data_IF_110420594229
#
_entry.id   IF_110420594229
#
_cell.length_a   1.000
_cell.length_b   1.000
_cell.length_c   1.000
_cell.angle_alpha   90.00
_cell.angle_beta   90.00
_cell.angle_gamma   90.00
#
_symmetry.space_group_name_H-M   'P 1'
#
loop_
_entity.id
_entity.type
_entity.pdbx_description
1 polymer ?
#
# COMPACT_ATOMS: atom_id res chain seq x y z
N UNK A 1 -29.36 2.35 -14.46
CA UNK A 1 -29.32 1.35 -13.55
C UNK A 1 -29.76 -0.23 -14.65
N UNK A 2 -30.24 0.10 -15.76
CA UNK A 2 -31.03 -1.31 -16.47
C UNK A 2 -30.51 -1.22 -17.49
N UNK A 3 -29.63 -0.31 -19.09
CA UNK A 3 -29.45 -0.87 -20.43
C UNK A 3 -28.41 -1.14 -20.85
N UNK A 4 -27.41 -1.28 -19.56
CA UNK A 4 -25.74 -1.72 -19.89
C UNK A 4 -25.46 -3.32 -19.36
N UNK A 5 -26.21 -3.37 -18.59
CA UNK A 5 -26.07 -4.42 -17.28
C UNK A 5 -26.68 -5.92 -18.34
N UNK A 6 -27.82 -5.46 -19.37
CA UNK A 6 -28.86 -6.12 -20.19
C UNK A 6 -27.26 -6.62 -21.21
N UNK A 7 -26.76 -5.59 -22.00
CA UNK A 7 -26.34 -5.66 -23.15
C UNK A 7 -24.75 -6.89 -22.85
N UNK A 8 -24.41 -6.92 -21.64
CA UNK A 8 -23.11 -7.70 -21.30
C UNK A 8 -23.68 -9.21 -21.20
N UNK A 9 -25.04 -9.55 -20.99
CA UNK A 9 -25.34 -10.84 -20.54
C UNK A 9 -25.84 -11.58 -21.74
N UNK A 10 -26.34 -10.64 -22.95
CA UNK A 10 -26.55 -11.14 -24.46
C UNK A 10 -25.27 -11.95 -24.78
N UNK A 11 -24.16 -11.49 -24.37
CA UNK A 11 -22.71 -12.80 -25.32
C UNK A 11 -21.96 -13.41 -24.67
N UNK A 12 -22.82 -13.99 -23.60
CA UNK A 12 -22.55 -15.11 -22.40
C UNK A 12 -22.97 -16.09 -22.91
N UNK A 13 -24.14 -16.18 -23.60
CA UNK A 13 -25.14 -17.06 -23.64
C UNK A 13 -24.71 -18.24 -24.71
N UNK A 14 -23.63 -18.41 -25.51
CA UNK A 14 -23.48 -19.30 -26.34
C UNK A 14 -22.35 -19.94 -26.71
N UNK A 15 -21.99 -20.47 -25.38
CA UNK A 15 -21.05 -21.05 -24.76
C UNK A 15 -20.93 -22.09 -23.30
N UNK A 16 -22.69 -22.63 -23.39
CA UNK A 16 -23.07 -23.98 -22.54
C UNK A 16 -23.30 -25.06 -23.43
N UNK A 17 -22.10 -25.70 -23.98
CA UNK A 17 -22.18 -27.37 -23.87
C UNK A 17 -21.39 -28.12 -23.48
N UNK A 18 -21.29 -28.42 -22.14
CA UNK A 18 -20.22 -29.41 -21.82
C UNK A 18 -21.65 -30.28 -20.47
N UNK A 19 -21.14 -32.01 -20.75
CA UNK A 19 -22.51 -32.82 -20.20
C UNK A 19 -22.17 -32.79 -18.67
N UNK A 20 -23.53 -33.00 -18.07
CA UNK A 20 -23.31 -33.39 -16.54
C UNK A 20 -22.99 -34.41 -16.09
N UNK A 21 -22.05 -34.27 -15.03
CA UNK A 21 -22.00 -35.47 -13.87
C UNK A 21 -21.71 -34.72 -12.83
N UNK A 22 -22.85 -35.63 -12.08
CA UNK A 22 -22.95 -35.51 -10.40
C UNK A 22 -22.22 -35.76 -9.58
N UNK A 23 -21.54 -34.54 -9.52
CA UNK A 23 -20.63 -34.20 -8.09
C UNK A 23 -21.14 -33.73 -6.92
N UNK A 24 -21.69 -34.39 -6.28
CA UNK A 24 -22.30 -33.61 -4.99
C UNK A 24 -20.86 -32.51 -4.21
N UNK A 25 -20.71 -31.09 -4.50
CA UNK A 25 -20.55 -30.40 -4.15
C UNK A 25 -21.19 -30.15 -2.51
N UNK A 26 -20.36 -30.81 -1.83
CA UNK A 26 -20.70 -29.83 -0.51
C UNK A 26 -20.32 -28.50 -0.61
N UNK A 27 -20.91 -27.87 -0.54
CA UNK A 27 -20.81 -26.54 0.01
C UNK A 27 -20.49 -26.37 1.16
N UNK A 28 -19.34 -25.37 0.87
CA UNK A 28 -18.18 -25.58 2.52
C UNK A 28 -19.40 -24.02 3.13
N UNK A 29 -19.69 -24.30 4.15
CA UNK A 29 -20.09 -22.76 4.69
C UNK A 29 -19.17 -21.56 4.76
N UNK A 30 -19.25 -20.81 4.50
CA UNK A 30 -18.40 -19.54 4.65
C UNK A 30 -19.29 -18.81 6.04
N UNK A 31 -18.51 -17.50 6.55
CA UNK A 31 -18.40 -16.50 8.00
C UNK A 31 -17.83 -15.29 7.48
N UNK A 32 -18.50 -14.62 7.68
CA UNK A 32 -17.81 -13.20 8.00
C UNK A 32 -17.30 -12.21 9.86
N UNK A 33 -15.78 -12.33 9.35
CA UNK A 33 -15.35 -12.42 10.68
C UNK A 33 -14.55 -11.25 10.72
N UNK A 34 -14.91 -10.74 11.97
CA UNK A 34 -14.10 -9.75 12.34
C UNK A 34 -13.72 -10.06 13.82
N UNK A 35 -11.66 -9.75 13.15
CA UNK A 35 -10.71 -10.17 14.13
C UNK A 35 -10.44 -9.03 15.16
N UNK A 36 -10.21 -8.90 16.30
CA UNK A 36 -9.83 -7.58 17.47
C UNK A 36 -8.14 -8.67 17.65
N UNK A 37 -6.72 -8.40 17.61
CA UNK A 37 -6.05 -8.51 17.95
C UNK A 37 -5.72 -7.76 19.54
N UNK A 38 -6.16 -7.84 20.47
CA UNK A 38 -5.55 -7.09 21.69
C UNK A 38 -4.40 -6.82 21.99
N UNK A 39 -3.44 -8.00 22.30
CA UNK A 39 -2.32 -7.57 22.96
C UNK A 39 -1.61 -9.05 23.01
N UNK A 40 -0.27 -9.02 23.67
CA UNK A 40 0.25 -10.10 24.40
C UNK A 40 1.11 -9.57 25.10
N UNK A 41 1.74 -10.75 25.93
CA UNK A 41 2.48 -9.96 27.32
C UNK A 41 3.16 -11.94 27.74
N UNK A 42 4.61 -11.40 28.27
CA UNK A 42 5.29 -12.01 28.79
C UNK A 42 6.37 -12.68 27.82
N UNK A 43 6.29 -11.76 26.78
CA UNK A 43 7.52 -11.68 25.53
C UNK A 43 8.63 -12.19 25.73
N UNK A 44 9.93 -12.67 25.18
CA UNK A 44 11.07 -12.48 25.33
C UNK A 44 12.09 -11.56 25.41
N UNK A 45 12.50 -10.81 26.07
CA UNK A 45 13.91 -9.81 25.67
C UNK A 45 14.77 -10.80 24.40
N UNK A 46 15.00 -9.95 23.16
CA UNK A 46 15.46 -10.24 22.08
C UNK A 46 16.89 -8.85 21.92
N UNK A 47 16.15 -7.97 22.56
CA UNK A 47 17.60 -7.07 21.45
C UNK A 47 18.45 -7.19 23.00
N UNK A 48 19.74 -7.14 22.50
CA UNK A 48 20.50 -6.57 23.46
C UNK A 48 20.86 -4.98 24.29
N UNK A 49 20.35 -4.14 23.85
CA UNK A 49 19.75 -3.02 24.72
C UNK A 49 18.37 -2.41 24.32
N UNK A 50 17.71 -2.77 25.35
CA UNK A 50 16.23 -2.35 24.78
C UNK A 50 15.44 -3.39 25.49
N UNK A 51 13.91 -3.92 24.86
CA UNK A 51 13.07 -4.91 25.44
C UNK A 51 12.84 -5.97 24.08
N UNK A 52 11.86 -5.36 23.26
CA UNK A 52 12.06 -5.88 22.35
C UNK A 52 10.44 -5.22 21.78
N UNK A 53 10.60 -4.48 20.42
CA UNK A 53 9.72 -3.70 19.15
C UNK A 53 8.95 -4.56 18.54
N UNK A 54 7.58 -5.69 19.07
CA UNK A 54 7.26 -6.54 18.96
C UNK A 54 6.04 -6.11 17.86
N UNK A 55 5.59 -6.87 16.52
CA UNK A 55 4.59 -6.89 15.99
C UNK A 55 4.17 -8.36 15.33
N UNK A 56 3.27 -8.17 14.71
CA UNK A 56 2.73 -9.83 14.36
C UNK A 56 1.92 -9.76 12.64
N UNK A 57 2.03 -11.12 12.36
CA UNK A 57 1.76 -11.63 11.02
C UNK A 57 0.59 -12.38 11.11
N UNK A 58 -1.12 -12.00 10.99
CA UNK A 58 -1.78 -12.66 10.99
C UNK A 58 -1.90 -13.32 9.49
N UNK A 59 -2.30 -14.85 9.27
CA UNK A 59 -2.60 -15.49 7.97
C UNK A 59 -3.96 -16.26 8.96
N UNK A 60 -5.30 -16.14 7.56
CA UNK A 60 -6.36 -16.94 7.38
C UNK A 60 -5.89 -17.78 6.55
N UNK A 61 -5.81 -19.33 6.32
CA UNK A 61 -5.12 -20.28 5.58
C UNK A 61 -4.15 -19.98 4.25
N UNK A 62 -3.50 -19.12 4.53
CA UNK A 62 -2.17 -18.34 3.84
C UNK A 62 -2.77 -17.90 2.59
N UNK A 63 -4.12 -17.40 2.41
CA UNK A 63 -5.15 -16.98 1.53
C UNK A 63 -4.79 -14.90 1.37
N UNK A 64 -5.00 -15.23 2.63
CA UNK A 64 -4.74 -13.20 3.55
C UNK A 64 -4.41 -13.65 4.68
N UNK A 65 -3.47 -12.20 4.74
CA UNK A 65 -2.71 -12.14 6.22
C UNK A 65 -3.29 -10.02 5.91
N UNK A 66 -2.67 -10.05 7.62
CA UNK A 66 -2.56 -8.83 8.30
C UNK A 66 -1.25 -9.19 9.14
N UNK A 67 -0.62 -7.60 8.38
CA UNK A 67 0.78 -7.43 9.77
C UNK A 67 0.47 -5.93 10.63
N UNK A 68 0.56 -6.36 11.87
CA UNK A 68 -0.02 -5.21 12.68
C UNK A 68 1.44 -4.45 12.65
N UNK A 69 1.42 -3.19 13.50
CA UNK A 69 2.20 -2.25 13.61
C UNK A 69 2.89 -3.11 14.47
N UNK A 70 3.80 -1.98 14.96
CA UNK A 70 5.45 -2.36 15.32
C UNK A 70 5.14 -1.74 17.01
N UNK A 71 5.26 -2.21 17.83
CA UNK A 71 4.98 -1.39 19.12
C UNK A 71 6.80 -1.21 19.74
N UNK A 72 6.35 0.05 20.30
CA UNK A 72 7.91 -0.05 20.58
C UNK A 72 8.68 -0.33 22.13
N UNK A 73 9.43 -1.10 22.37
CA UNK A 73 10.81 -1.05 23.88
C UNK A 73 9.33 -2.00 25.07
N UNK A 74 8.81 -3.06 24.68
CA UNK A 74 7.34 -3.53 25.24
C UNK A 74 7.88 -5.13 25.47
N UNK A 75 7.69 -6.20 26.40
CA UNK A 75 7.17 -7.19 26.47
C UNK A 75 5.81 -7.42 26.42
N UNK A 76 4.66 -6.72 26.49
CA UNK A 76 3.44 -6.61 26.89
C UNK A 76 3.11 -5.52 25.90
N UNK A 77 2.49 -5.80 24.52
CA UNK A 77 2.28 -5.24 23.60
C UNK A 77 0.92 -4.91 23.46
N UNK A 78 0.26 -3.71 23.59
CA UNK A 78 -1.17 -3.62 23.04
C UNK A 78 -1.47 -3.34 21.69
N UNK A 79 -2.30 -3.92 20.94
CA UNK A 79 -2.18 -3.99 19.28
C UNK A 79 -3.67 -2.80 19.02
N UNK A 80 -5.03 -3.76 19.65
CA UNK A 80 -5.97 -3.58 19.77
C UNK A 80 -6.67 -3.18 18.19
N UNK A 81 -5.73 -4.25 17.57
CA UNK A 81 -6.01 -3.80 15.88
C UNK A 81 -7.27 -5.12 15.56
N UNK A 82 -8.33 -4.13 14.47
CA UNK A 82 -9.48 -4.76 14.47
C UNK A 82 -9.25 -5.32 12.50
N UNK A 83 -9.42 -6.44 11.84
CA UNK A 83 -9.64 -7.62 11.04
C UNK A 83 -10.75 -7.89 10.35
N UNK A 84 -11.29 -7.47 9.46
CA UNK A 84 -12.04 -8.01 9.13
C UNK A 84 -11.85 -8.47 7.24
N UNK A 85 -12.84 -9.91 7.24
CA UNK A 85 -12.53 -10.42 6.39
C UNK A 85 -14.15 -11.02 5.98
N UNK A 86 -14.61 -11.09 5.07
CA UNK A 86 -15.42 -11.68 4.40
C UNK A 86 -15.10 -12.92 3.53
N UNK A 87 -16.70 -14.14 3.37
CA UNK A 87 -16.44 -15.16 2.63
C UNK A 87 -15.54 -16.45 3.29
N UNK A 88 -14.85 -16.66 4.08
CA UNK A 88 -13.88 -17.31 5.18
C UNK A 88 -14.76 -18.48 5.03
N UNK A 89 -14.56 -19.80 4.67
CA UNK A 89 -14.95 -21.36 4.89
C UNK A 89 -14.69 -21.49 6.51
N UNK A 90 -15.58 -21.87 7.22
CA UNK A 90 -15.65 -22.66 8.62
C UNK A 90 -14.73 -23.25 9.04
N UNK A 91 -13.95 -24.21 8.44
CA UNK A 91 -12.91 -24.49 8.28
C UNK A 91 -11.78 -24.28 8.30
N UNK A 92 -11.38 -22.90 8.39
CA UNK A 92 -10.72 -22.26 7.72
C UNK A 92 -9.37 -22.01 9.29
N UNK A 93 -8.72 -21.88 9.20
CA UNK A 93 -7.23 -21.77 10.65
C UNK A 93 -6.74 -20.06 10.26
N UNK A 94 -7.08 -19.42 11.31
CA UNK A 94 -5.75 -18.43 11.92
C UNK A 94 -4.77 -18.35 12.86
N UNK A 95 -3.30 -18.34 12.02
CA UNK A 95 -2.05 -18.22 12.13
C UNK A 95 -1.24 -17.26 12.28
N UNK A 96 -0.66 -17.50 13.77
CA UNK A 96 -0.37 -16.13 14.11
C UNK A 96 1.04 -16.08 14.47
N UNK A 97 2.16 -14.90 13.51
CA UNK A 97 3.55 -14.92 13.86
C UNK A 97 3.60 -13.87 14.46
N UNK A 98 4.96 -14.00 15.75
CA UNK A 98 4.84 -13.02 16.24
C UNK A 98 6.67 -12.70 15.94
N UNK A 99 6.81 -11.59 16.12
CA UNK A 99 8.42 -10.95 15.70
C UNK A 99 8.51 -9.57 16.64
N UNK A 100 10.21 -9.93 16.34
CA UNK A 100 10.74 -8.60 17.24
C UNK A 100 11.31 -7.69 16.11
N UNK A 101 11.14 -6.65 16.13
CA UNK A 101 11.86 -5.65 15.01
C UNK A 101 13.04 -5.10 15.38
N UNK A 102 14.53 -5.73 14.63
CA UNK A 102 15.15 -4.91 14.73
C UNK A 102 15.83 -4.18 13.72
N UNK A 103 15.55 -2.94 14.03
CA UNK A 103 16.27 -1.82 13.27
C UNK A 103 17.45 -1.72 12.75
N UNK A 104 18.14 -2.19 10.77
CA UNK A 104 18.97 -2.03 10.42
C UNK A 104 19.75 -3.77 10.29
N UNK A 105 18.84 -4.64 10.82
CA UNK A 105 19.04 -5.70 10.55
C UNK A 105 18.37 -6.56 9.33
N UNK A 106 19.21 -7.47 8.36
CA UNK A 106 18.61 -7.87 7.14
C UNK A 106 17.68 -8.51 7.56
N UNK A 107 16.86 -8.89 8.78
CA UNK A 107 16.00 -9.74 9.00
C UNK A 107 15.24 -9.64 10.87
N UNK A 108 14.15 -9.42 11.13
CA UNK A 108 13.72 -9.24 12.18
C UNK A 108 13.61 -10.71 13.26
N UNK A 109 13.70 -10.47 14.04
CA UNK A 109 13.89 -11.99 15.29
C UNK A 109 12.53 -12.85 15.22
N UNK A 110 12.91 -13.70 14.90
CA UNK A 110 11.22 -14.47 15.57
C UNK A 110 10.82 -14.99 16.81
N UNK A 111 9.92 -14.42 16.82
CA UNK A 111 10.05 -14.89 18.47
C UNK A 111 8.78 -15.96 18.56
N UNK A 112 8.05 -16.61 17.79
CA UNK A 112 7.02 -17.82 18.28
C UNK A 112 5.62 -17.15 17.02
N UNK A 113 5.07 -18.40 17.43
CA UNK A 113 3.09 -18.58 16.49
C UNK A 113 2.66 -19.51 17.07
N UNK A 114 1.27 -18.96 17.56
CA UNK A 114 0.51 -20.38 17.02
C UNK A 114 -0.76 -20.11 16.32
N UNK A 115 -1.69 -21.42 16.04
CA UNK A 115 -2.57 -21.61 15.31
C UNK A 115 -3.75 -21.95 16.04
N UNK A 116 -4.91 -21.08 15.53
CA UNK A 116 -6.14 -21.76 16.34
C UNK A 116 -7.48 -21.87 15.24
N UNK A 117 -8.37 -22.02 15.73
CA UNK A 117 -10.12 -22.22 14.56
C UNK A 117 -10.63 -20.52 14.02
N UNK A 118 -11.23 -20.16 13.61
CA UNK A 118 -11.55 -19.11 13.51
C UNK A 118 -13.19 -18.91 14.29
N UNK A 119 -13.37 -19.91 14.98
CA UNK A 119 -14.83 -20.04 15.50
C UNK A 119 -15.00 -18.65 16.82
N UNK A 120 -16.03 -17.83 16.81
CA UNK A 120 -15.91 -17.25 17.77
C UNK A 120 -15.83 -16.80 19.33
N UNK A 121 -15.38 -16.09 19.80
CA UNK A 121 -15.01 -15.72 21.34
C UNK A 121 -14.24 -15.43 21.69
N UNK A 122 -13.42 -14.78 22.77
CA UNK A 122 -12.50 -14.30 22.74
C UNK A 122 -11.10 -15.50 23.59
N UNK A 123 -10.03 -15.81 22.63
CA UNK A 123 -9.42 -16.74 23.21
C UNK A 123 -7.75 -16.13 23.86
N UNK A 124 -7.22 -16.83 24.21
CA UNK A 124 -6.12 -16.96 24.93
C UNK A 124 -5.29 -18.09 24.19
N UNK A 125 -4.11 -17.81 23.54
CA UNK A 125 -3.30 -18.57 22.97
C UNK A 125 -1.97 -18.21 23.45
N UNK A 126 -1.11 -19.75 24.06
CA UNK A 126 0.18 -19.49 24.16
C UNK A 126 1.24 -19.15 23.18
N UNK A 127 1.72 -18.50 22.62
CA UNK A 127 3.06 -18.30 21.46
C UNK A 127 4.16 -19.45 22.05
N UNK A 128 4.16 -19.54 20.96
CA UNK A 128 5.50 -21.31 20.78
C UNK A 128 6.31 -20.82 20.01
N UNK A 129 7.68 -21.10 20.95
CA UNK A 129 9.07 -20.63 20.13
C UNK A 129 9.59 -21.75 19.01
N UNK A 130 10.57 -21.58 18.38
CA UNK A 130 11.27 -22.36 17.38
C UNK A 130 11.64 -23.43 17.78
N UNK A 131 12.02 -23.53 18.77
CA UNK A 131 13.04 -24.11 19.82
C UNK A 131 12.24 -25.03 21.00
N UNK A 132 12.31 -25.89 20.75
CA UNK A 132 11.13 -26.91 22.15
C UNK A 132 10.30 -26.65 22.90
N UNK A 133 9.25 -25.93 21.82
CA UNK A 133 7.89 -25.35 22.58
C UNK A 133 8.01 -24.64 23.70
N UNK A 134 8.81 -24.01 23.90
CA UNK A 134 8.92 -23.25 25.42
C UNK A 134 7.86 -21.97 24.93
N UNK A 135 6.97 -21.82 25.90
CA UNK A 135 6.29 -21.03 25.59
C UNK A 135 6.91 -19.70 25.82
N UNK A 136 6.79 -18.19 25.32
CA UNK A 136 7.22 -17.09 24.67
C UNK A 136 6.06 -15.97 24.92
N UNK A 137 5.16 -15.95 26.01
CA UNK A 137 4.19 -15.62 26.23
C UNK A 137 3.02 -16.00 25.89
N UNK A 138 1.47 -15.39 26.10
CA UNK A 138 0.52 -15.49 26.00
C UNK A 138 -0.13 -14.00 24.88
N UNK A 139 -1.01 -14.88 24.22
CA UNK A 139 -1.69 -13.46 23.55
C UNK A 139 -3.40 -13.50 23.71
N UNK A 140 -3.60 -12.31 23.15
CA UNK A 140 -5.17 -12.62 23.47
C UNK A 140 -5.98 -11.84 22.51
N UNK A 141 -7.03 -12.52 21.45
CA UNK A 141 -7.63 -11.94 20.66
C UNK A 141 -9.24 -12.02 20.82
N UNK A 142 -10.07 -11.23 20.04
CA UNK A 142 -11.68 -11.84 20.10
C UNK A 142 -11.48 -12.01 18.64
N UNK A 143 -12.49 -13.14 18.39
CA UNK A 143 -13.59 -13.21 17.29
C UNK A 143 -14.81 -13.23 17.35
N UNK A 144 -15.50 -12.35 16.37
CA UNK A 144 -16.82 -12.34 16.09
C UNK A 144 -16.93 -13.01 14.34
N UNK A 145 -18.33 -13.43 14.56
CA UNK A 145 -18.16 -14.49 12.95
C UNK A 145 -20.12 -14.01 13.10
N UNK A 146 -20.41 -14.04 11.54
CA UNK A 146 -21.72 -13.92 11.13
C UNK A 146 -21.65 -15.29 9.94
N UNK A 147 -22.64 -15.65 9.50
CA UNK A 147 -22.90 -16.06 8.10
C UNK A 147 -22.80 -15.36 7.13
N UNK A 148 -21.77 -15.99 5.89
CA UNK A 148 -21.86 -14.87 4.79
C UNK A 148 -22.85 -15.24 4.36
N UNK A 149 -23.48 -14.19 3.09
CA UNK A 149 -24.20 -13.96 2.06
C UNK A 149 -23.73 -15.46 0.84
N UNK A 150 -24.66 -16.05 0.45
CA UNK A 150 -24.45 -17.07 0.27
C UNK A 150 -24.48 -16.29 -2.08
N UNK A 151 -24.51 -15.38 -1.88
CA UNK A 151 -23.55 -14.93 -2.86
C UNK A 151 -22.57 -14.46 -3.76
N UNK A 152 -21.56 -14.67 -2.57
CA UNK A 152 -20.22 -14.39 -2.69
C UNK A 152 -19.53 -14.63 -3.60
N UNK A 153 -18.71 -14.22 -4.78
CA UNK A 153 -18.14 -14.53 -5.88
C UNK A 153 -16.63 -15.23 -5.22
N UNK A 154 -16.24 -13.86 -4.46
CA UNK A 154 -14.85 -13.76 -3.73
C UNK A 154 -14.82 -14.53 -2.68
N UNK A 155 -13.98 -15.80 -2.08
CA UNK A 155 -13.15 -16.10 -0.90
C UNK A 155 -12.27 -14.87 0.00
N UNK A 156 -12.29 -15.30 1.15
CA UNK A 156 -11.06 -14.92 2.24
C UNK A 156 -11.16 -13.03 1.54
N UNK A 157 -12.02 -12.21 1.10
CA UNK A 157 -12.27 -11.03 1.01
C UNK A 157 -11.63 -9.83 2.45
N UNK A 158 -10.96 -9.14 1.86
CA UNK A 158 -11.06 -7.84 2.58
C UNK A 158 -12.07 -7.02 3.07
N UNK A 159 -12.03 -6.64 4.01
CA UNK A 159 -13.63 -6.15 4.53
C UNK A 159 -13.03 -4.68 5.46
N UNK A 160 -11.69 -4.56 5.46
CA UNK A 160 -11.03 -3.28 6.55
C UNK A 160 -11.19 -3.73 7.72
N UNK A 161 -10.57 -2.75 8.60
CA UNK A 161 -10.22 -1.00 8.34
C UNK A 161 -9.53 -0.85 7.26
N UNK A 162 -9.95 0.18 6.31
CA UNK A 162 -8.82 1.12 5.49
C UNK A 162 -7.33 1.08 6.44
N UNK A 163 -6.16 0.57 6.08
CA UNK A 163 -5.24 0.92 6.88
C UNK A 163 -3.78 1.29 5.77
N UNK A 164 -3.31 2.05 6.43
CA UNK A 164 -2.04 2.66 5.88
C UNK A 164 -1.14 2.43 6.68
N UNK A 165 0.34 2.23 6.06
CA UNK A 165 1.89 2.67 6.07
C UNK A 165 2.33 3.69 5.52
N UNK A 166 2.91 4.62 6.31
CA UNK A 166 3.51 5.47 5.44
C UNK A 166 5.02 5.27 5.90
N UNK A 167 5.81 5.08 4.95
CA UNK A 167 7.60 4.69 5.07
C UNK A 167 8.26 5.97 4.76
N UNK A 168 8.68 6.14 6.08
CA UNK A 168 9.94 7.14 5.91
C UNK A 168 11.39 6.50 5.76
N UNK A 169 12.25 6.72 4.87
CA UNK A 169 13.53 6.72 4.58
C UNK A 169 14.53 8.27 4.56
N UNK A 170 14.98 7.84 6.37
CA UNK A 170 16.55 8.84 6.45
C UNK A 170 17.41 8.33 5.80
N UNK A 171 17.57 7.24 5.65
CA UNK A 171 19.01 6.43 5.47
C UNK A 171 18.72 6.81 4.02
N UNK A 172 17.81 7.12 3.07
CA UNK A 172 17.84 7.44 1.87
C UNK A 172 17.94 9.14 1.35
N UNK A 173 17.77 10.17 2.55
CA UNK A 173 18.33 11.32 2.58
C UNK A 173 19.84 11.51 2.87
N UNK A 174 20.49 10.40 3.17
CA UNK A 174 21.67 10.72 3.72
C UNK A 174 22.62 10.45 2.41
N UNK A 175 22.14 9.16 2.37
CA UNK A 175 22.79 8.03 0.54
C UNK A 175 23.12 9.23 -0.19
N UNK A 176 21.73 10.26 -0.31
CA UNK A 176 21.60 10.94 -2.03
C UNK A 176 22.47 12.46 -1.31
N UNK A 177 23.14 12.56 -0.57
CA UNK A 177 23.71 13.72 -0.07
C UNK A 177 22.67 14.74 -0.43
N UNK A 178 21.87 15.17 -0.65
CA UNK A 178 20.60 16.39 -0.52
C UNK A 178 20.77 16.68 1.10
N UNK A 179 20.78 17.83 0.98
CA UNK A 179 20.42 18.76 2.21
C UNK A 179 19.83 18.14 3.42
N UNK A 180 20.18 17.63 4.62
CA UNK A 180 19.13 17.56 5.85
C UNK A 180 17.91 18.23 5.64
N UNK A 181 17.36 19.64 4.86
CA UNK A 181 16.02 19.99 4.65
C UNK A 181 15.86 19.69 3.05
N UNK A 182 16.14 18.77 2.68
CA UNK A 182 15.55 17.66 1.48
C UNK A 182 14.65 17.22 2.31
N UNK A 183 13.38 17.74 2.39
CA UNK A 183 11.82 16.92 2.56
C UNK A 183 11.58 15.47 2.72
N UNK A 184 11.75 14.98 3.86
CA UNK A 184 11.76 13.70 4.00
C UNK A 184 10.73 12.92 2.97
N UNK A 185 11.56 11.62 2.21
CA UNK A 185 10.49 11.02 1.37
C UNK A 185 9.70 9.97 2.11
N UNK A 186 8.30 9.93 1.27
CA UNK A 186 7.73 9.68 1.51
C UNK A 186 6.78 8.44 0.46
N UNK A 187 6.99 7.07 1.24
CA UNK A 187 5.95 6.22 0.04
C UNK A 187 5.01 5.74 1.10
N UNK A 188 3.59 5.66 0.72
CA UNK A 188 2.28 5.42 1.13
C UNK A 188 2.23 3.80 0.74
N UNK A 189 1.63 2.61 1.73
CA UNK A 189 0.80 1.46 1.18
C UNK A 189 -0.25 1.08 1.78
N UNK A 190 -1.48 1.67 1.11
CA UNK A 190 -3.08 1.55 1.49
C UNK A 190 -3.67 0.26 1.52
N UNK A 191 -3.90 -0.59 2.34
CA UNK A 191 -4.90 -1.73 1.67
C UNK A 191 -6.63 -1.16 1.78
N UNK A 192 -6.86 -0.95 0.51
CA UNK A 192 -8.31 -0.57 0.49
C UNK A 192 -9.78 -1.78 0.27
N UNK A 193 -10.74 -1.79 0.33
CA UNK A 193 -11.44 -2.37 0.02
C UNK A 193 -12.09 -2.97 -1.30
N UNK A 194 -12.40 -3.95 -1.35
CA UNK A 194 -13.33 -4.69 -2.33
C UNK A 194 -12.58 -4.37 -4.00
N UNK A 195 -10.99 -4.60 -4.10
CA UNK A 195 -10.40 -4.89 -5.17
C UNK A 195 -10.66 -6.07 -6.23
N UNK A 196 -10.80 -6.95 -5.38
CA UNK A 196 -11.11 -8.29 -6.16
C UNK A 196 -12.78 -8.08 -6.86
N UNK A 197 -13.48 -7.71 -6.27
CA UNK A 197 -15.14 -7.06 -6.27
C UNK A 197 -15.30 -6.08 -7.48
N UNK A 198 -13.77 -5.36 -7.95
CA UNK A 198 -14.34 -4.19 -9.04
C UNK A 198 -13.43 -4.59 -10.32
N UNK A 199 -12.19 -5.38 -9.91
CA UNK A 199 -11.13 -5.96 -11.21
C UNK A 199 -11.55 -7.03 -11.35
N UNK A 200 -11.99 -7.83 -10.50
CA UNK A 200 -12.21 -9.08 -10.87
C UNK A 200 -11.35 -10.36 -11.30
N UNK A 201 -10.75 -11.05 -12.13
CA UNK A 201 -9.51 -11.80 -12.81
C UNK A 201 -8.65 -10.46 -13.26
N UNK A 202 -9.15 -9.26 -14.10
CA UNK A 202 -8.72 -8.48 -15.21
C UNK A 202 -7.41 -8.18 -14.19
N UNK A 203 -6.24 -8.55 -14.96
CA UNK A 203 -4.41 -7.60 -14.62
C UNK A 203 -3.93 -7.18 -15.94
N UNK A 204 -3.39 -6.39 -16.28
CA UNK A 204 -2.41 -5.31 -16.34
C UNK A 204 -1.08 -6.07 -16.41
N UNK A 205 -0.68 -6.77 -17.62
CA UNK A 205 0.72 -6.87 -17.97
C UNK A 205 1.66 -6.16 -18.26
N UNK A 206 2.93 -6.43 -18.23
CA UNK A 206 4.00 -5.17 -18.05
C UNK A 206 3.95 -4.73 -19.43
N UNK A 207 4.12 -3.72 -19.87
CA UNK A 207 4.08 -3.53 -21.71
C UNK A 207 5.25 -4.09 -22.57
N UNK A 208 4.92 -4.79 -23.16
CA UNK A 208 5.87 -5.22 -24.15
C UNK A 208 6.31 -4.58 -25.63
N UNK A 209 5.73 -3.22 -25.69
CA UNK A 209 6.15 -2.53 -26.87
C UNK A 209 6.68 -1.44 -26.08
N UNK A 210 7.72 -1.17 -25.10
CA UNK A 210 7.98 -0.13 -24.50
C UNK A 210 9.25 -0.48 -23.53
N UNK A 211 10.81 0.04 -24.55
CA UNK A 211 11.87 0.18 -24.27
C UNK A 211 12.50 -0.12 -23.01
N UNK A 212 11.99 0.45 -22.58
CA UNK A 212 12.29 0.99 -20.76
C UNK A 212 11.68 -0.67 -20.17
N UNK A 213 10.30 -1.09 -20.16
CA UNK A 213 10.26 -2.00 -19.70
C UNK A 213 10.32 -3.04 -20.09
N UNK A 214 10.79 -3.67 -21.41
CA UNK A 214 11.16 -4.84 -22.00
C UNK A 214 12.81 -5.15 -21.13
N UNK A 215 13.51 -3.34 -20.96
CA UNK A 215 14.98 -3.45 -19.59
C UNK A 215 14.98 -4.09 -18.35
N UNK A 216 13.74 -4.00 -17.98
CA UNK A 216 12.86 -4.49 -17.05
C UNK A 216 12.67 -6.19 -16.37
N UNK A 217 11.84 -6.25 -17.72
CA UNK A 217 11.39 -8.00 -17.70
C UNK A 217 11.71 -8.68 -18.80
N UNK A 218 12.62 -8.14 -19.64
CA UNK A 218 12.62 -9.44 -20.98
C UNK A 218 14.18 -9.05 -21.28
N UNK A 219 14.96 -10.50 -21.64
CA UNK A 219 16.54 -10.85 -21.72
C UNK A 219 17.19 -10.66 -20.63
N UNK A 220 18.66 -10.82 -21.03
CA UNK A 220 19.69 -11.21 -19.30
C UNK A 220 19.60 -10.04 -18.95
N UNK A 221 20.20 -9.14 -19.03
CA UNK A 221 20.35 -7.53 -18.47
C UNK A 221 19.10 -7.25 -17.58
N UNK A 222 18.22 -7.88 -17.80
CA UNK A 222 16.87 -7.54 -17.09
C UNK A 222 16.66 -8.14 -15.41
N UNK A 223 17.61 -8.89 -14.89
CA UNK A 223 17.70 -9.78 -14.07
C UNK A 223 18.64 -8.81 -13.03
N UNK A 224 19.88 -8.07 -13.43
CA UNK A 224 20.21 -7.62 -12.70
C UNK A 224 19.72 -6.17 -12.16
N UNK A 225 18.89 -5.67 -13.08
CA UNK A 225 17.96 -4.45 -12.95
C UNK A 225 17.15 -4.78 -12.20
N UNK A 226 16.15 -5.76 -12.08
CA UNK A 226 15.14 -6.27 -11.17
C UNK A 226 15.70 -6.53 -10.10
N UNK A 227 16.77 -7.33 -9.75
CA UNK A 227 17.64 -7.39 -8.29
C UNK A 227 18.09 -6.18 -7.38
N UNK A 228 18.36 -5.12 -8.59
CA UNK A 228 18.65 -3.79 -7.75
C UNK A 228 17.40 -3.10 -7.60
N UNK A 229 15.82 -3.01 -8.61
CA UNK A 229 15.04 -2.00 -8.20
C UNK A 229 14.14 -3.14 -6.70
N UNK A 230 14.47 -4.41 -6.59
CA UNK A 230 13.56 -5.37 -6.01
C UNK A 230 14.41 -5.16 -4.72
N UNK A 231 15.88 -4.52 -4.76
CA UNK A 231 16.09 -4.11 -3.67
C UNK A 231 16.25 -3.15 -2.82
N UNK A 232 15.70 -2.08 -3.91
CA UNK A 232 15.41 -0.73 -3.50
C UNK A 232 13.57 -0.58 -2.94
N UNK A 233 12.72 -1.70 -3.97
CA UNK A 233 11.69 -1.35 -2.99
C UNK A 233 11.63 -2.42 -1.55
N UNK A 234 12.37 -3.28 -1.39
CA UNK A 234 12.55 -3.89 0.37
C UNK A 234 13.39 -2.87 1.14
N UNK A 235 13.99 -1.95 0.33
CA UNK A 235 14.50 -0.59 1.65
C UNK A 235 13.56 0.34 1.80
N UNK A 236 12.34 0.75 0.44
CA UNK A 236 11.30 2.07 0.66
C UNK A 236 10.21 1.44 1.24
N UNK A 237 9.51 0.15 1.25
CA UNK A 237 8.98 -0.57 2.08
C UNK A 237 8.91 -1.28 3.24
N UNK A 238 10.23 -1.26 3.59
CA UNK A 238 10.87 -2.05 4.96
C UNK A 238 10.19 -1.36 6.20
N UNK A 239 9.59 -2.11 7.00
CA UNK A 239 9.27 -1.82 8.40
C UNK A 239 10.12 -1.13 9.02
N UNK A 240 9.98 -0.23 9.65
CA UNK A 240 10.59 0.32 10.45
C UNK A 240 10.20 0.89 11.94
N UNK A 241 10.16 1.13 13.09
CA UNK A 241 9.89 1.44 14.24
C UNK A 241 9.88 3.39 13.98
N UNK A 242 10.06 3.91 13.16
CA UNK A 242 9.26 5.17 12.84
C UNK A 242 8.43 5.31 11.75
N UNK A 243 7.93 4.27 10.98
CA UNK A 243 7.08 4.63 9.99
C UNK A 243 5.79 4.77 10.68
N UNK A 244 5.15 5.60 9.98
CA UNK A 244 3.82 5.84 10.09
C UNK A 244 2.46 5.37 10.23
N UNK A 245 1.63 4.74 11.13
CA UNK A 245 0.59 3.76 10.58
C UNK A 245 -0.73 4.99 11.28
N UNK A 246 -1.86 4.16 10.43
CA UNK A 246 -2.98 4.57 10.64
C UNK A 246 -4.31 4.07 9.98
N UNK A 247 -5.51 4.57 10.38
CA UNK A 247 -7.07 3.89 9.92
C UNK A 247 -7.25 5.26 8.96
N UNK A 248 -7.86 5.09 8.08
CA UNK A 248 -8.52 6.00 7.12
C UNK A 248 -10.14 5.69 6.81
N UNK A 249 -11.03 6.18 7.92
CA UNK A 249 -12.46 6.08 7.91
C UNK A 249 -13.13 6.94 7.00
N UNK A 250 -12.25 7.93 6.10
CA UNK A 250 -13.09 8.81 5.40
C UNK A 250 -12.26 9.42 4.21
N UNK A 251 -12.84 9.98 3.48
CA UNK A 251 -11.96 10.97 1.90
C UNK A 251 -11.09 11.92 2.87
N UNK A 252 -11.08 12.49 3.94
CA UNK A 252 -10.61 13.77 4.55
C UNK A 252 -9.26 12.98 5.02
N UNK A 253 -9.34 11.85 5.41
CA UNK A 253 -8.05 11.35 6.03
C UNK A 253 -7.30 10.79 5.28
N UNK A 254 -8.23 10.56 4.03
CA UNK A 254 -7.25 10.05 2.80
C UNK A 254 -6.27 11.32 2.09
N UNK A 255 -6.87 12.71 2.06
CA UNK A 255 -6.37 13.74 1.89
C UNK A 255 -5.51 14.11 2.88
N UNK A 256 -5.47 14.17 4.29
CA UNK A 256 -4.72 14.52 5.48
C UNK A 256 -3.27 14.15 5.48
N UNK A 257 -3.72 12.34 4.59
CA UNK A 257 -2.47 11.93 4.33
C UNK A 257 -1.43 12.15 3.22
N UNK A 258 -1.66 13.10 2.20
CA UNK A 258 -1.14 13.98 1.41
C UNK A 258 -0.75 15.61 1.46
N UNK A 259 -0.89 15.50 2.92
CA UNK A 259 -0.52 17.35 3.47
C UNK A 259 1.45 16.73 3.60
N UNK A 260 1.61 18.42 2.89
CA UNK A 260 3.00 18.44 3.33
C UNK A 260 3.23 17.90 4.78
N UNK A 261 4.50 17.67 5.45
CA UNK A 261 5.28 17.24 6.49
C UNK A 261 5.31 18.58 7.08
N UNK A 262 4.49 19.22 7.74
CA UNK A 262 4.45 19.79 9.62
C UNK A 262 4.36 19.16 10.35
N UNK A 263 5.36 18.38 11.42
CA UNK A 263 5.33 17.10 11.96
C UNK A 263 4.01 17.36 12.69
N UNK A 264 4.19 15.71 12.89
CA UNK A 264 3.24 15.27 14.40
C UNK A 264 3.07 16.12 15.05
N UNK A 265 1.88 15.87 15.61
CA UNK A 265 1.32 16.48 17.00
C UNK A 265 2.48 16.49 18.14
N UNK A 266 3.24 17.78 18.67
CA UNK A 266 3.13 18.30 19.48
C UNK A 266 2.25 18.94 20.68
N UNK A 267 2.15 18.20 21.30
CA UNK A 267 1.06 19.00 22.87
C UNK A 267 1.68 20.03 23.13
N UNK A 268 1.44 21.24 22.64
CA UNK A 268 1.90 22.47 22.89
C UNK A 268 2.60 23.63 22.24
N UNK A 269 1.87 24.06 21.62
CA UNK A 269 2.44 25.22 19.86
C UNK A 269 1.20 26.36 20.06
N UNK A 270 0.84 27.12 21.07
CA UNK A 270 0.28 28.29 21.43
C UNK A 270 0.80 29.69 19.78
N UNK A 271 0.12 29.08 18.73
CA UNK A 271 0.20 29.73 17.64
C UNK A 271 -0.63 29.84 16.59
N UNK A 272 -1.34 30.64 16.32
CA UNK A 272 -2.32 30.82 15.43
C UNK A 272 -1.40 30.19 13.85
N UNK A 273 -1.88 29.48 13.17
CA UNK A 273 -1.15 29.15 11.81
C UNK A 273 -1.95 28.34 11.04
N UNK A 274 -2.75 29.03 10.59
CA UNK A 274 -3.92 29.13 9.86
C UNK A 274 -3.66 28.24 8.28
N UNK A 275 -2.35 28.05 7.96
CA UNK A 275 -1.80 27.35 6.86
C UNK A 275 -0.69 26.41 7.00
N UNK A 276 -0.32 25.67 8.00
CA UNK A 276 0.35 24.92 8.21
C UNK A 276 0.09 23.50 7.71
N UNK A 277 -1.27 23.41 7.60
CA UNK A 277 -1.84 22.37 7.32
C UNK A 277 -2.20 21.72 5.77
N UNK A 278 -1.64 22.76 4.97
CA UNK A 278 -1.76 22.55 3.33
C UNK A 278 -1.69 21.16 2.98
N UNK A 279 -2.39 20.64 1.74
CA UNK A 279 -2.31 19.51 0.84
C UNK A 279 -1.26 20.06 -0.29
N UNK A 280 -0.44 18.97 -0.52
CA UNK A 280 1.05 19.48 -1.46
C UNK A 280 0.33 19.30 -2.18
N UNK A 281 0.62 20.20 -3.59
CA UNK A 281 -0.19 20.66 -4.60
C UNK A 281 1.40 19.47 -5.44
N UNK A 282 0.70 18.02 -5.40
CA UNK A 282 2.08 17.12 -5.76
C UNK A 282 1.54 16.14 -6.68
N UNK A 283 1.77 15.61 -7.66
CA UNK A 283 1.67 14.67 -8.55
C UNK A 283 2.33 12.90 -7.98
N UNK A 284 1.39 12.32 -8.30
CA UNK A 284 2.05 10.50 -7.05
C UNK A 284 1.62 9.40 -8.34
N UNK A 285 2.92 8.84 -8.23
CA UNK A 285 3.16 7.89 -8.85
C UNK A 285 1.91 7.01 -8.42
N UNK A 286 1.42 5.94 -8.90
CA UNK A 286 0.30 4.96 -7.86
C UNK A 286 0.56 3.16 -8.90
N UNK A 287 0.25 2.61 -8.16
CA UNK A 287 0.11 1.30 -8.68
C UNK A 287 -1.02 0.76 -7.52
N UNK A 288 -2.32 -0.07 -8.35
CA UNK A 288 -2.82 -1.11 -7.31
C UNK A 288 -1.97 -2.85 -6.96
N UNK A 289 -1.46 -2.94 -6.46
CA UNK A 289 -0.85 -3.79 -6.66
C UNK A 289 -1.49 -5.62 -7.12
N UNK A 290 -0.72 -6.81 -7.98
CA UNK A 290 -1.71 -7.88 -7.79
C UNK A 290 -1.21 -9.26 -6.96
N UNK A 291 -0.22 -8.68 -6.09
CA UNK A 291 0.48 -9.78 -5.39
C UNK A 291 -0.03 -9.82 -3.57
N UNK A 292 -1.01 -8.11 -3.36
CA UNK A 292 -1.49 -7.96 -2.18
C UNK A 292 -2.86 -7.34 -1.95
N UNK A 293 -3.13 -7.24 -3.03
CA UNK A 293 -3.80 -5.93 -3.57
C UNK A 293 -4.03 -4.71 -2.57
N UNK A 294 -2.76 -3.99 -2.51
CA UNK A 294 -2.58 -2.67 -2.30
C UNK A 294 -2.18 -1.39 -3.18
N UNK A 295 -3.34 -0.67 -2.49
CA UNK A 295 -2.92 0.81 -2.75
C UNK A 295 -1.55 1.20 -2.72
N UNK A 296 -0.59 1.57 -3.34
CA UNK A 296 0.96 1.87 -2.98
C UNK A 296 1.54 3.30 -4.26
N UNK A 297 1.85 3.93 -3.67
CA UNK A 297 2.04 5.66 -3.96
C UNK A 297 3.68 6.06 -3.12
N UNK A 298 4.06 6.83 -4.48
CA UNK A 298 4.52 8.13 -3.93
C UNK A 298 5.03 9.16 -4.87
N UNK A 299 5.43 10.41 -4.44
CA UNK A 299 5.49 11.62 -5.09
C UNK A 299 6.00 11.11 -6.40
N UNK A 300 5.60 12.07 -7.57
CA UNK A 300 6.00 12.18 -8.72
C UNK A 300 7.14 12.69 -8.80
N UNK A 301 8.69 12.82 -9.68
CA UNK A 301 9.83 13.80 -9.38
C UNK A 301 10.13 13.99 -8.04
N UNK A 302 10.10 13.15 -6.93
CA UNK A 302 11.13 13.14 -5.69
C UNK A 302 12.45 12.31 -6.55
N UNK A 303 13.62 13.29 -6.15
CA UNK A 303 14.63 13.22 -6.48
C UNK A 303 15.48 11.96 -6.11
N UNK A 304 15.51 11.15 -5.53
CA UNK A 304 15.60 9.97 -5.09
C UNK A 304 15.16 8.84 -5.63
N UNK A 305 13.48 9.29 -6.64
CA UNK A 305 13.44 8.05 -7.66
C UNK A 305 13.23 8.44 -8.92
N UNK A 306 14.70 9.32 -9.29
CA UNK A 306 14.91 9.39 -10.61
C UNK A 306 15.89 8.68 -11.10
N UNK A 307 16.72 7.71 -10.13
CA UNK A 307 17.91 6.75 -10.49
C UNK A 307 16.90 5.98 -10.66
N UNK A 308 16.10 5.51 -10.92
CA UNK A 308 15.18 4.28 -11.01
C UNK A 308 14.58 3.96 -12.57
N UNK A 309 15.10 3.13 -13.38
CA UNK A 309 14.16 3.25 -14.65
C UNK A 309 12.93 3.01 -14.32
N UNK A 310 12.05 2.58 -13.84
CA UNK A 310 10.54 2.71 -13.09
C UNK A 310 9.77 2.67 -11.96
N UNK A 311 9.54 3.76 -11.66
CA UNK A 311 8.58 4.04 -10.29
C UNK A 311 7.55 3.27 -10.22
N UNK A 312 7.30 2.26 -11.22
CA UNK A 312 5.81 1.74 -11.32
C UNK A 312 6.57 0.61 -10.75
N UNK A 313 7.07 0.05 -11.31
CA UNK A 313 8.02 -1.16 -11.32
C UNK A 313 8.64 -1.55 -9.91
N UNK A 314 9.29 -0.04 -9.81
CA UNK A 314 9.84 -0.10 -8.46
C UNK A 314 8.52 -0.24 -7.30
N UNK A 315 6.74 0.44 -6.58
CA UNK A 315 6.15 -0.30 -6.59
C UNK A 315 5.75 -1.47 -6.44
N UNK A 316 5.99 -2.01 -7.65
CA UNK A 316 5.62 -3.32 -7.96
C UNK A 316 5.95 -4.62 -7.79
N UNK A 317 7.54 -4.25 -6.83
CA UNK A 317 8.34 -5.39 -6.86
C UNK A 317 9.41 -6.16 -7.94
N UNK A 318 9.02 -5.20 -9.47
CA UNK A 318 8.77 -6.03 -10.46
C UNK A 318 7.92 -7.01 -10.88
N UNK A 319 6.84 -6.90 -10.29
CA UNK A 319 5.97 -8.10 -10.86
C UNK A 319 5.31 -7.86 -11.87
N UNK A 320 5.49 -9.03 -13.36
CA UNK A 320 4.85 -8.57 -14.76
C UNK A 320 3.30 -8.18 -14.32
N UNK A 321 2.66 -8.12 -13.43
CA UNK A 321 1.40 -7.93 -13.42
C UNK A 321 0.85 -6.89 -12.73
N UNK A 322 0.05 -5.85 -12.28
CA UNK A 322 -0.75 -5.08 -11.92
C UNK A 322 -2.14 -4.96 -12.02
N UNK A 323 -2.99 -5.06 -10.65
CA UNK A 323 -4.05 -4.79 -10.82
C UNK A 323 -4.53 -3.48 -11.82
N UNK A 324 -3.70 -2.48 -11.38
CA UNK A 324 -3.72 -0.92 -11.94
C UNK A 324 -2.66 -0.20 -11.97
N UNK A 325 -2.24 0.81 -12.71
CA UNK A 325 -1.10 1.87 -12.14
C UNK A 325 -1.38 3.40 -13.21
N UNK A 326 -0.87 4.18 -12.77
CA UNK A 326 -0.97 5.56 -13.20
C UNK A 326 -0.54 6.66 -12.31
N UNK A 327 -0.39 7.72 -12.35
CA UNK A 327 -0.74 8.94 -11.82
C UNK A 327 -1.94 9.34 -11.17
N UNK A 328 -1.88 10.21 -10.12
CA UNK A 328 -2.70 10.85 -9.26
C UNK A 328 -2.52 12.12 -8.82
N UNK A 329 -3.33 13.15 -8.63
CA UNK A 329 -2.89 14.28 -8.10
C UNK A 329 -4.04 14.90 -7.19
N UNK A 330 -4.37 15.68 -6.15
CA UNK A 330 -5.11 16.40 -5.45
C UNK A 330 -5.50 17.65 -5.63
N UNK A 331 -6.83 17.44 -5.94
CA UNK A 331 -6.95 19.21 -6.76
C UNK A 331 -7.97 19.76 -5.81
N UNK A 332 -8.30 21.32 -5.34
CA UNK A 332 -9.63 21.42 -5.11
C UNK A 332 -10.28 22.03 -6.19
N UNK A 333 -11.57 21.96 -5.64
CA UNK A 333 -12.74 21.22 -6.63
C UNK A 333 -12.64 22.94 -7.80
N UNK A 334 -12.99 22.57 -9.02
CA UNK A 334 -12.91 23.62 -9.72
C UNK A 334 -11.11 23.97 -10.30
N UNK A 335 -10.09 23.45 -9.70
CA UNK A 335 -8.88 22.92 -9.91
C UNK A 335 -8.10 24.13 -9.67
N UNK A 336 -6.32 23.70 -9.72
CA UNK A 336 -5.62 24.89 -8.94
C UNK A 336 -5.41 26.57 -10.09
N UNK A 337 -6.02 26.26 -10.91
CA UNK A 337 -6.03 27.72 -11.57
C UNK A 337 -7.18 28.87 -11.10
N UNK A 338 -8.14 28.41 -10.38
CA UNK A 338 -9.46 29.46 -9.35
C UNK A 338 -9.00 28.63 -8.06
N UNK A 339 -8.23 28.39 -7.59
CA UNK A 339 -8.03 28.52 -6.06
C UNK A 339 -7.64 29.55 -5.51
N UNK A 340 -7.82 30.44 -4.26
CA UNK A 340 -7.50 30.92 -3.76
C UNK A 340 -6.75 30.69 -2.23
N UNK A 341 -5.43 30.92 -1.84
CA UNK A 341 -4.67 30.69 -0.57
C UNK A 341 -5.66 31.73 0.46
N UNK A 342 -6.73 32.45 0.36
CA UNK A 342 -7.26 33.25 1.32
C UNK A 342 -8.63 32.18 1.78
N UNK A 343 -8.54 31.01 1.20
CA UNK A 343 -9.72 29.82 1.52
C UNK A 343 -8.75 29.06 2.78
N UNK A 344 -9.69 28.70 4.34
CA UNK A 344 -8.98 28.02 5.07
C UNK A 344 -9.64 26.53 4.83
N UNK A 345 -8.23 25.73 5.01
CA UNK A 345 -7.52 24.03 4.66
C UNK A 345 -9.20 23.67 5.42
N UNK A 346 -10.04 23.92 6.05
CA UNK A 346 -11.03 23.12 6.26
C UNK A 346 -12.30 23.02 5.11
N UNK A 347 -12.13 24.53 4.70
CA UNK A 347 -13.09 24.93 3.44
C UNK A 347 -12.95 24.17 2.32
N UNK A 348 -11.83 24.28 2.33
CA UNK A 348 -11.02 23.74 0.80
C UNK A 348 -12.06 22.33 0.41
N UNK A 349 -12.76 21.98 -0.53
CA UNK A 349 -13.37 21.07 -1.26
C UNK A 349 -12.28 20.45 -1.62
N UNK A 350 -12.06 19.05 -1.46
CA UNK A 350 -11.15 18.25 -2.46
C UNK A 350 -11.81 17.45 -3.74
N UNK A 351 -11.26 17.27 -4.99
CA UNK A 351 -11.04 16.43 -5.72
C UNK A 351 -10.17 15.67 -5.91
N UNK A 352 -9.91 14.25 -6.65
CA UNK A 352 -9.09 13.36 -6.82
C UNK A 352 -8.97 13.42 -8.24
N UNK A 353 -7.92 13.53 -9.01
CA UNK A 353 -7.87 13.56 -10.70
C UNK A 353 -6.85 12.32 -10.40
N UNK A 354 -7.04 11.10 -11.23
CA UNK A 354 -6.42 10.08 -11.53
C UNK A 354 -6.51 9.56 -12.53
N UNK A 355 -5.20 8.77 -13.29
CA UNK A 355 -5.12 8.67 -14.91
C UNK A 355 -4.12 6.86 -15.09
N UNK A 356 -4.41 6.33 -15.87
CA UNK A 356 -3.99 5.31 -16.40
C UNK A 356 -2.21 5.56 -16.87
N UNK A 357 -1.60 6.49 -16.87
CA UNK A 357 -0.21 6.68 -17.11
C UNK A 357 0.95 6.07 -16.53
N UNK A 358 1.47 5.25 -17.35
CA UNK A 358 2.27 4.18 -17.00
C UNK A 358 2.69 3.99 -17.82
N UNK A 359 4.07 4.42 -18.31
CA UNK A 359 5.02 3.52 -19.04
C UNK A 359 5.12 2.07 -19.06
N UNK A 360 5.36 1.51 -17.70
CA UNK A 360 5.43 0.21 -17.26
C UNK A 360 4.62 -0.62 -17.16
N UNK A 361 2.98 -0.47 -17.45
CA UNK A 361 2.56 -1.36 -17.84
C UNK A 361 0.95 -0.76 -18.69
N UNK A 362 0.90 0.39 -18.75
CA UNK A 362 0.10 1.12 -19.95
C UNK A 362 -1.16 0.67 -19.97
N UNK A 363 -1.79 0.66 -18.66
CA UNK A 363 -3.09 0.37 -18.52
C UNK A 363 -4.30 0.31 -18.84
N UNK A 364 -5.50 -0.55 -19.77
CA UNK A 364 -6.52 -0.50 -20.61
C UNK A 364 -7.57 1.16 -20.30
N UNK A 365 -7.33 2.12 -20.85
CA UNK A 365 -8.33 3.36 -20.38
C UNK A 365 -9.79 3.21 -20.06
N UNK A 366 -10.38 1.80 -20.56
CA UNK A 366 -11.95 1.12 -20.49
C UNK A 366 -11.75 1.01 -19.14
N UNK A 367 -10.96 0.81 -18.22
CA UNK A 367 -11.31 0.17 -16.92
C UNK A 367 -10.67 1.47 -16.05
N UNK A 368 -11.06 3.25 -16.50
CA UNK A 368 -10.61 3.97 -15.86
C UNK A 368 -12.14 4.27 -15.13
N UNK A 369 -13.17 4.23 -15.25
CA UNK A 369 -14.75 4.13 -14.90
C UNK A 369 -14.68 2.77 -13.77
N UNK A 370 -13.86 1.76 -13.67
CA UNK A 370 -13.80 0.71 -12.70
C UNK A 370 -12.66 1.36 -11.75
N UNK A 371 -12.09 2.33 -11.89
CA UNK A 371 -10.93 2.67 -10.83
C UNK A 371 -11.48 3.63 -10.04
N UNK A 372 -12.28 4.12 -11.08
CA UNK A 372 -13.19 5.56 -10.33
C UNK A 372 -14.18 4.92 -9.34
N UNK A 373 -14.78 4.41 -9.63
CA UNK A 373 -15.93 3.56 -8.46
C UNK A 373 -15.30 2.74 -8.04
N UNK A 374 -14.08 1.91 -7.55
CA UNK A 374 -13.53 1.60 -6.72
C UNK A 374 -12.97 2.84 -5.32
N UNK A 375 -12.31 3.97 -6.11
CA UNK A 375 -11.94 4.54 -5.31
C UNK A 375 -12.74 4.98 -4.66
N UNK A 376 -13.86 5.88 -4.77
CA UNK A 376 -15.45 6.40 -4.68
C UNK A 376 -16.16 5.41 -3.49
N UNK A 377 -15.81 3.74 -3.67
CA UNK A 377 -16.10 2.85 -3.02
C UNK A 377 -14.89 3.18 -1.84
N UNK A 378 -14.11 3.49 -1.42
CA UNK A 378 -13.34 3.81 -0.26
C UNK A 378 -13.15 5.03 0.46
N UNK A 379 -13.67 6.06 -0.52
CA UNK A 379 -13.53 7.67 0.09
C UNK A 379 -14.51 8.00 -0.17
N UNK A 380 -15.59 7.66 0.30
CA UNK A 380 -16.86 8.17 0.14
C UNK A 380 -16.72 9.86 0.48
N UNK A 381 -17.44 10.76 -0.27
CA UNK A 381 -17.17 12.27 -0.44
C UNK A 381 -15.86 12.78 -0.81
N UNK A 382 -14.94 12.29 -1.76
CA UNK A 382 -14.22 12.34 -2.80
C UNK A 382 -14.64 12.61 -4.20
N UNK A 383 -14.61 13.60 -4.86
CA UNK A 383 -15.21 13.52 -6.09
C UNK A 383 -13.81 13.01 -7.14
N UNK A 384 -14.29 12.04 -7.73
CA UNK A 384 -12.98 11.46 -8.11
C UNK A 384 -13.37 11.06 -9.86
N UNK A 385 -12.01 11.89 -10.77
CA UNK A 385 -12.08 12.50 -11.92
C UNK A 385 -11.00 11.49 -12.29
N UNK A 386 -11.70 10.23 -12.94
CA UNK A 386 -10.61 9.28 -13.83
C UNK A 386 -10.67 9.78 -15.27
N UNK A 387 -9.34 10.03 -15.51
CA UNK A 387 -9.31 10.70 -16.94
C UNK A 387 -8.27 10.10 -17.80
N UNK A 388 -8.19 9.81 -19.04
CA UNK A 388 -7.13 9.27 -19.55
C UNK A 388 -5.87 9.38 -19.89
N UNK A 389 -4.56 9.44 -20.11
CA UNK A 389 -3.10 10.03 -20.19
C UNK A 389 -3.33 10.81 -21.46
N UNK A 390 -4.45 10.64 -22.46
CA UNK A 390 -4.16 11.19 -23.57
C UNK A 390 -5.10 12.32 -23.38
N UNK A 391 -6.04 12.37 -22.43
CA UNK A 391 -6.84 13.75 -22.03
C UNK A 391 -6.60 14.72 -22.07
N UNK A 392 -6.65 15.86 -23.04
CA UNK A 392 -6.14 17.30 -22.74
C UNK A 392 -6.09 18.21 -21.10
N UNK A 393 -7.59 17.45 -20.86
CA UNK A 393 -8.06 18.10 -19.19
C UNK A 393 -6.98 17.86 -18.26
N UNK A 394 -6.49 16.62 -18.50
CA UNK A 394 -5.64 15.86 -17.62
C UNK A 394 -4.16 16.90 -17.63
N UNK A 395 -3.93 16.54 -18.51
CA UNK A 395 -2.70 17.33 -19.27
C UNK A 395 -2.52 19.13 -18.51
N UNK A 396 -3.67 19.71 -18.85
CA UNK A 396 -4.19 21.07 -17.71
C UNK A 396 -4.16 20.99 -16.78
N UNK A 397 -4.86 19.86 -15.99
CA UNK A 397 -4.75 20.15 -14.77
C UNK A 397 -3.48 19.88 -13.61
N UNK A 398 -2.75 18.95 -14.51
CA UNK A 398 -1.62 18.54 -13.85
C UNK A 398 -0.31 19.62 -13.89
N UNK A 399 -0.44 20.37 -15.06
CA UNK A 399 0.30 21.88 -15.59
C UNK A 399 -0.05 22.74 -14.47
N UNK A 400 -1.31 23.08 -14.28
CA UNK A 400 -1.86 23.72 -13.26
C UNK A 400 -1.32 23.50 -11.98
N UNK A 401 -1.35 22.33 -11.61
CA UNK A 401 -0.72 21.69 -10.08
C UNK A 401 0.35 22.05 -9.94
N UNK A 402 1.39 21.89 -11.17
CA UNK A 402 2.85 22.16 -10.81
C UNK A 402 3.09 23.33 -11.18
N UNK A 403 2.28 24.69 -11.89
CA UNK A 403 2.30 25.79 -11.66
C UNK A 403 2.37 26.31 -10.62
N UNK A 404 0.70 25.72 -9.48
CA UNK A 404 0.96 26.28 -8.02
C UNK A 404 2.00 26.04 -7.70
N UNK A 405 2.45 24.49 -6.97
CA UNK A 405 3.37 24.34 -6.46
C UNK A 405 4.75 25.46 -6.55
N UNK A 406 5.19 25.94 -8.11
CA UNK A 406 5.98 26.92 -8.20
C UNK A 406 5.69 28.56 -7.70
N UNK A 407 4.96 28.74 -7.52
CA UNK A 407 4.24 29.86 -7.41
C UNK A 407 3.81 29.73 -6.38
N UNK A 408 3.66 28.91 -5.53
CA UNK A 408 2.66 29.49 -4.27
C UNK A 408 3.29 28.61 -2.89
N UNK A 409 4.15 27.98 -3.14
CA UNK A 409 4.95 27.08 -2.08
C UNK A 409 6.41 26.58 -2.13
N UNK A 410 6.76 27.67 -2.96
CA UNK A 410 8.51 27.52 -2.69
C UNK A 410 9.03 26.30 -2.83
N UNK A 411 8.55 25.30 -4.55
CA UNK A 411 9.28 24.28 -4.55
C UNK A 411 9.92 24.55 -5.61
N UNK A 412 11.62 24.18 -5.60
CA UNK A 412 12.18 24.91 -6.23
C UNK A 412 11.72 23.75 -7.86
N UNK A 413 12.22 24.40 -9.42
CA UNK A 413 12.05 23.82 -9.92
C UNK A 413 12.48 22.44 -10.12
N UNK A 414 13.70 22.13 -10.29
CA UNK A 414 14.81 21.30 -9.77
C UNK A 414 13.82 20.25 -9.54
N UNK A 415 13.42 20.40 -8.18
CA UNK A 415 12.59 19.91 -6.70
C UNK A 415 11.26 18.59 -7.94
N UNK A 416 10.90 19.50 -8.87
CA UNK A 416 9.87 18.82 -9.63
C UNK A 416 10.07 17.68 -11.18
N UNK A 417 11.38 18.41 -11.47
CA UNK A 417 12.15 17.65 -12.52
C UNK A 417 13.13 17.20 -12.06
N UNK A 418 14.04 16.65 -11.29
CA UNK A 418 15.07 16.46 -10.67
C UNK A 418 16.15 15.42 -11.74
N UNK A 419 16.97 16.45 -12.66
CA UNK A 419 18.40 15.60 -13.00
C UNK A 419 19.41 15.42 -12.48
N UNK A 420 19.94 14.27 -12.75
CA UNK A 420 20.92 13.62 -12.31
C UNK A 420 22.44 14.59 -12.88
N UNK A 421 23.35 14.93 -11.90
CA UNK A 421 24.22 15.80 -12.20
C UNK A 421 25.61 15.11 -12.78
N UNK A 422 26.32 15.27 -13.66
CA UNK A 422 27.59 14.69 -13.61
C UNK A 422 28.41 14.59 -12.98
N UNK A 423 28.76 13.17 -12.50
CA UNK A 423 29.55 12.48 -11.50
C UNK A 423 28.83 11.87 -10.23
N UNK A 424 27.18 11.88 -10.04
CA UNK A 424 26.42 11.55 -8.81
C UNK A 424 26.55 9.81 -9.04
N UNK A 425 26.80 9.69 -7.63
CA UNK A 425 26.97 7.69 -7.62
C UNK A 425 25.29 7.63 -7.48
N UNK A 426 24.53 6.98 -8.40
CA UNK A 426 23.14 6.53 -8.05
C UNK A 426 22.94 5.58 -7.11
N UNK A 427 21.58 5.61 -6.81
CA UNK A 427 21.46 5.42 -5.51
C UNK A 427 20.92 3.33 -5.65
N UNK A 428 20.96 3.45 -7.48
CA UNK A 428 20.73 1.87 -7.71
C UNK A 428 21.95 1.17 -7.48
N UNK A 429 23.40 1.70 -7.84
CA UNK A 429 24.11 0.89 -7.62
C UNK A 429 25.01 0.56 -6.39
N UNK A 430 24.56 1.49 -5.10
CA UNK A 430 24.62 1.32 -4.16
C UNK A 430 23.66 0.20 -3.30
N UNK A 431 22.39 0.07 -3.44
CA UNK A 431 21.36 -0.93 -3.49
C UNK A 431 21.53 -2.17 -3.96
N UNK A 432 22.24 -2.27 -4.72
CA UNK A 432 23.02 -3.74 -5.32
C UNK A 432 24.66 -3.96 -4.35
N UNK A 433 25.01 -2.98 -3.71
CA UNK A 433 26.47 -3.11 -3.35
C UNK A 433 25.64 -3.70 -1.76
N UNK A 434 24.61 -3.36 -1.25
CA UNK A 434 24.20 -3.81 0.45
C UNK A 434 23.66 -5.10 -0.35
N UNK A 435 22.95 -5.36 -1.31
CA UNK A 435 22.00 -6.88 -1.79
C UNK A 435 23.03 -7.59 -2.44
N UNK A 436 24.09 -7.39 -2.44
CA UNK A 436 25.45 -8.57 -3.21
C UNK A 436 26.15 -9.16 -2.21
N UNK A 437 25.95 -9.36 -1.32
CA UNK A 437 26.95 -9.96 -0.22
C UNK A 437 26.12 -11.40 -0.10
N UNK A 438 27.19 -12.20 -0.41
CA UNK A 438 26.57 -13.68 -0.17
C UNK A 438 26.36 -14.41 -1.37
N UNK A 439 26.88 -14.72 -2.46
CA UNK A 439 26.59 -15.75 -3.35
C UNK A 439 28.04 -16.47 -3.18
N UNK A 440 27.83 -17.50 -2.62
CA UNK A 440 29.29 -18.49 -2.23
C UNK A 440 30.02 -18.44 -1.38
N UNK A 441 29.84 -19.56 -0.33
CA UNK A 441 30.63 -20.85 -0.15
C UNK A 441 29.85 -21.92 0.24
N UNK A 442 30.06 -23.04 -0.54
CA UNK A 442 29.79 -24.41 -0.38
C UNK A 442 29.70 -24.20 0.97
#
# INVERSE_FOLDING_TARGET
>A
MSSIVEKIEGVVRSNKNRPSGDEHSFEVRCVDLSIQFIGASGLPKMDVVGSADPYFVAKIDDHISLVSTVTTNTLAPVWNEVWRVKNVPVTADLLVEVFDKDDGAPHDDYIGKFKTTISPGAKEAEIEGPLLRRNRGTFWLKIESEPSKSDQEYTYLFDGPIRYSRHFSPTVGILTNLDNNARRYSTWKVFIIGIPLFFKDIYQHWNVNYKAAQSIFQGPASIAVRSTIQASHRMLYARKTTNGFGLLENAGDFIKLLHGAGDSCHLGATSRNDFAHRVKPAVYTYIISADDDSFRFSETGAAFFVDFASKHALHSNCAENVRYSGEFHPRPAGGWDNFNDDIPDDQVQWELVIDNNSGTYSPDSKMLPVLKELLEYNFPDVPVFALSHEDPELVKSREACRAYALKCRGIRKEELQPNLTEGEVTLSHQAAAYGGGYGGVQ
#
